data_IF_921948142221
#
_entry.id   IF_921948142221
#
_cell.length_a   1.000
_cell.length_b   1.000
_cell.length_c   1.000
_cell.angle_alpha   90.00
_cell.angle_beta   90.00
_cell.angle_gamma   90.00
#
_symmetry.space_group_name_H-M   'P 1'
#
loop_
_entity.id
_entity.type
_entity.pdbx_description
1 polymer ?
#
# COMPACT_ATOMS: atom_id res chain seq x y z
N UNK A 1 -7.27 -0.97 -10.49
CA UNK A 1 -6.51 -1.85 -10.38
C UNK A 1 -5.79 -1.44 -9.12
N UNK A 2 -4.77 -0.67 -8.83
CA UNK A 2 -3.86 -0.17 -8.03
C UNK A 2 -4.77 0.47 -7.09
N UNK A 3 -5.77 0.38 -6.61
CA UNK A 3 -6.79 0.90 -5.61
C UNK A 3 -7.21 -0.43 -4.45
N UNK A 4 -7.39 -1.39 -5.30
CA UNK A 4 -7.90 -2.54 -5.10
C UNK A 4 -6.38 -3.54 -4.52
N UNK A 5 -5.30 -3.18 -5.10
CA UNK A 5 -4.08 -3.67 -4.57
C UNK A 5 -3.85 -3.15 -3.48
N UNK A 6 -4.02 -1.97 -3.06
CA UNK A 6 -3.84 -1.00 -1.79
C UNK A 6 -4.78 -1.78 -0.75
N UNK A 7 -6.02 -1.61 -1.12
CA UNK A 7 -7.00 -2.36 -0.50
C UNK A 7 -6.61 -3.63 0.25
N UNK A 8 -5.98 -4.15 -0.58
CA UNK A 8 -6.10 -5.54 -0.07
C UNK A 8 -4.61 -6.09 0.56
N UNK A 9 -3.84 -5.46 0.32
CA UNK A 9 -2.37 -4.98 1.15
C UNK A 9 -2.88 -4.89 2.12
N UNK A 10 -3.73 -3.60 2.83
CA UNK A 10 -3.62 -3.19 4.01
C UNK A 10 -4.32 -4.27 4.86
N UNK A 11 -5.39 -4.60 3.70
CA UNK A 11 -6.35 -5.84 4.43
C UNK A 11 -5.67 -6.96 5.04
N UNK A 12 -4.56 -7.54 4.40
CA UNK A 12 -3.52 -8.51 4.78
C UNK A 12 -2.77 -7.61 5.97
N UNK A 13 -2.02 -6.75 5.80
CA UNK A 13 -1.11 -6.58 7.20
C UNK A 13 -2.19 -6.51 8.14
N UNK A 14 -3.47 -5.78 8.32
CA UNK A 14 -3.98 -5.81 9.54
C UNK A 14 -4.61 -7.40 9.60
N UNK A 15 -4.64 -9.09 9.15
CA UNK A 15 -4.59 -10.02 9.24
C UNK A 15 -3.54 -10.59 9.69
N UNK A 16 -2.36 -10.26 9.22
CA UNK A 16 -0.97 -10.72 10.23
C UNK A 16 -0.70 -9.93 11.70
N UNK A 17 -0.76 -8.62 11.08
CA UNK A 17 -1.29 -7.93 12.78
C UNK A 17 -1.98 -8.47 13.70
N UNK A 18 -3.07 -9.23 13.17
CA UNK A 18 -4.41 -10.03 14.26
C UNK A 18 -3.91 -11.14 14.77
N UNK A 19 -2.72 -12.14 13.72
CA UNK A 19 -2.11 -13.07 14.13
C UNK A 19 -0.97 -13.07 14.86
N UNK A 20 -0.40 -12.02 14.92
CA UNK A 20 0.88 -11.83 15.29
C UNK A 20 0.40 -11.32 16.86
N UNK A 21 -0.44 -10.76 17.08
CA UNK A 21 -1.21 -10.28 18.54
C UNK A 21 -1.57 -11.29 19.24
N UNK A 22 -1.80 -12.21 18.71
CA UNK A 22 -2.64 -13.23 19.16
C UNK A 22 -1.38 -14.65 19.22
N UNK A 23 -0.02 -14.32 18.69
CA UNK A 23 0.89 -15.31 18.81
C UNK A 23 1.71 -15.43 19.71
N UNK A 24 1.92 -16.33 20.95
CA UNK A 24 2.72 -16.53 21.85
C UNK A 24 4.22 -17.25 21.21
N UNK A 25 4.75 -17.87 20.13
CA UNK A 25 5.89 -18.48 20.32
C UNK A 25 6.71 -16.91 19.50
N UNK A 26 7.95 -16.90 20.16
CA UNK A 26 8.63 -16.12 19.59
C UNK A 26 9.52 -15.70 18.07
N UNK A 27 9.44 -17.12 17.93
CA UNK A 27 10.18 -17.08 16.49
C UNK A 27 8.53 -17.16 15.17
N UNK A 28 7.67 -17.38 15.67
CA UNK A 28 6.18 -17.00 14.21
C UNK A 28 5.89 -15.80 14.30
N UNK A 29 6.03 -15.08 15.53
CA UNK A 29 6.22 -13.66 15.95
C UNK A 29 7.12 -12.90 15.12
N UNK A 30 8.38 -13.42 15.26
CA UNK A 30 9.67 -12.57 13.89
C UNK A 30 9.28 -12.51 12.51
N UNK A 31 8.80 -14.06 12.46
CA UNK A 31 8.52 -14.29 10.67
C UNK A 31 7.11 -13.46 10.55
N UNK A 32 5.96 -13.31 11.47
CA UNK A 32 4.54 -12.45 10.98
C UNK A 32 4.97 -11.05 11.03
N UNK A 33 6.31 -10.54 11.52
CA UNK A 33 6.29 -9.35 12.01
C UNK A 33 7.60 -8.82 10.22
N UNK A 34 8.21 -9.83 9.71
CA UNK A 34 8.47 -9.51 8.37
C UNK A 34 7.89 -9.44 7.64
N UNK A 35 6.90 -10.55 7.68
CA UNK A 35 6.25 -10.16 6.65
C UNK A 35 4.81 -8.98 6.47
N UNK A 36 4.63 -8.49 7.84
CA UNK A 36 3.61 -7.32 8.31
C UNK A 36 4.94 -6.35 7.46
N UNK A 37 6.09 -5.95 7.62
CA UNK A 37 6.88 -5.13 7.33
C UNK A 37 7.31 -4.96 5.70
N UNK A 38 7.15 -6.18 4.82
CA UNK A 38 7.50 -6.26 3.59
C UNK A 38 6.46 -5.75 2.99
N UNK A 39 4.94 -6.26 3.16
CA UNK A 39 3.63 -5.68 2.75
C UNK A 39 3.60 -3.84 3.05
N UNK A 40 3.51 -3.55 4.42
CA UNK A 40 4.02 -1.82 4.37
C UNK A 40 4.61 -1.70 3.36
N UNK A 41 5.70 -1.68 2.65
CA UNK A 41 6.57 -1.65 2.23
C UNK A 41 5.51 -1.48 0.47
N UNK A 42 5.25 -2.28 0.33
CA UNK A 42 4.13 -2.27 -0.85
C UNK A 42 2.92 -1.48 -0.79
N UNK A 43 2.49 -1.31 0.06
CA UNK A 43 1.82 -0.15 0.12
C UNK A 43 1.79 1.08 -0.14
N UNK A 44 2.91 1.40 0.55
CA UNK A 44 4.32 2.20 0.26
C UNK A 44 4.15 2.87 -1.56
N UNK A 45 4.60 1.83 -2.07
CA UNK A 45 5.06 1.85 -3.29
C UNK A 45 3.75 1.73 -4.22
N UNK A 46 2.71 1.24 -3.77
CA UNK A 46 1.83 1.85 -4.27
C UNK A 46 0.76 2.89 -4.10
N UNK A 47 0.68 3.66 -2.92
CA UNK A 47 0.62 4.81 -2.80
C UNK A 47 1.20 6.01 -3.74
N UNK A 48 2.64 5.99 -4.00
CA UNK A 48 3.55 6.22 -4.48
C UNK A 48 3.04 6.50 -6.31
N UNK A 49 3.16 5.17 -6.71
CA UNK A 49 2.58 5.27 -7.61
C UNK A 49 0.52 6.16 -8.17
N UNK A 50 0.17 5.73 -7.05
CA UNK A 50 -1.16 6.71 -7.07
C UNK A 50 -0.58 7.92 -7.73
N UNK A 51 0.10 8.63 -6.52
CA UNK A 51 0.09 10.00 -6.49
C UNK A 51 1.02 10.23 -7.79
N UNK A 52 2.01 9.59 -8.63
CA UNK A 52 2.84 10.00 -9.52
C UNK A 52 1.73 9.84 -10.82
N UNK A 53 0.48 8.64 -11.01
CA UNK A 53 -0.53 8.85 -11.69
C UNK A 53 -1.77 10.17 -11.85
N UNK A 54 -1.88 10.63 -10.54
CA UNK A 54 -2.49 11.83 -10.43
C UNK A 54 -2.33 12.85 -11.01
N UNK A 55 -0.85 13.06 -10.52
CA UNK A 55 -0.04 14.11 -10.97
C UNK A 55 -0.24 14.19 -12.40
N UNK A 56 0.38 13.10 -13.36
CA UNK A 56 -0.16 13.06 -14.49
C UNK A 56 -0.87 13.84 -15.51
N UNK A 57 -2.02 13.26 -14.81
CA UNK A 57 -3.39 13.57 -14.85
C UNK A 57 -3.80 15.20 -14.71
N UNK A 58 -2.94 15.60 -13.53
CA UNK A 58 -3.75 17.35 -13.87
C UNK A 58 -2.40 17.70 -14.35
N UNK A 59 -1.75 17.58 -14.85
CA UNK A 59 -0.53 18.21 -15.32
C UNK A 59 -1.18 18.60 -16.97
N UNK A 60 -1.68 16.85 -17.55
CA UNK A 60 -2.27 17.28 -19.01
C UNK A 60 -3.92 18.04 -18.93
N UNK A 61 -4.73 17.65 -17.43
CA UNK A 61 -5.33 18.86 -17.52
C UNK A 61 -5.19 19.82 -17.23
N UNK A 62 -4.28 20.66 -16.96
CA UNK A 62 -3.67 22.06 -17.03
C UNK A 62 -3.22 22.35 -18.22
N UNK A 63 -2.99 21.56 -18.75
CA UNK A 63 -1.90 21.96 -20.17
C UNK A 63 -3.55 22.30 -21.34
N UNK A 64 -4.66 21.16 -21.22
CA UNK A 64 -5.68 21.63 -22.31
C UNK A 64 -6.49 22.84 -21.88
N UNK A 65 -6.55 23.32 -20.74
CA UNK A 65 -7.35 24.46 -20.10
C UNK A 65 -6.59 25.78 -20.69
N UNK A 66 -5.21 25.60 -21.07
CA UNK A 66 -4.46 26.93 -21.33
C UNK A 66 -4.37 27.18 -22.88
N UNK A 67 -5.00 26.28 -23.98
CA UNK A 67 -4.91 26.28 -25.33
C UNK A 67 -6.43 26.60 -25.37
N UNK A 68 -7.54 27.02 -24.83
CA UNK A 68 -9.06 27.16 -24.84
C UNK A 68 -9.37 28.77 -25.15
#
# INVERSE_FOLDING_TARGET
MLNEALRRETASVRFYESVYDDCNAPEVKNFLGDIVEERRMHILKIIQKLNELRAKSQAMDGIANSFS
#
